data_IF_367646296089
#
_entry.id   IF_367646296089
#
_cell.length_a   1.000
_cell.length_b   1.000
_cell.length_c   1.000
_cell.angle_alpha   90.00
_cell.angle_beta   90.00
_cell.angle_gamma   90.00
#
_symmetry.space_group_name_H-M   'P 1'
#
loop_
_entity.id
_entity.type
_entity.pdbx_description
1 polymer ?
#
# COMPACT_ATOMS: atom_id res chain seq x y z
N UNK A 1 -16.81 22.40 -17.83
CA UNK A 1 -16.60 23.19 -16.78
C UNK A 1 -18.10 22.76 -15.71
N UNK A 2 -17.39 21.76 -15.00
CA UNK A 2 -18.35 21.34 -13.57
C UNK A 2 -18.21 22.23 -12.39
N UNK A 3 -19.67 22.48 -12.05
CA UNK A 3 -20.09 23.65 -11.41
C UNK A 3 -19.88 22.81 -9.79
N UNK A 4 -19.35 23.38 -8.63
CA UNK A 4 -19.08 23.00 -7.22
C UNK A 4 -19.65 21.91 -6.94
N UNK A 5 -21.07 22.20 -6.68
CA UNK A 5 -22.10 21.22 -6.89
C UNK A 5 -22.52 19.58 -7.28
N UNK A 6 -21.60 19.88 -8.48
CA UNK A 6 -21.42 18.37 -9.36
C UNK A 6 -20.79 17.72 -8.99
N UNK A 7 -19.55 18.44 -8.31
CA UNK A 7 -18.63 18.05 -7.41
C UNK A 7 -18.87 17.25 -6.16
N UNK A 8 -19.40 17.72 -5.84
CA UNK A 8 -19.94 17.15 -4.14
C UNK A 8 -21.06 16.49 -4.93
N UNK A 9 -21.86 16.00 -5.65
CA UNK A 9 -22.87 15.30 -5.80
C UNK A 9 -22.44 14.06 -6.23
N UNK A 10 -21.08 13.64 -7.05
CA UNK A 10 -20.03 13.03 -7.71
C UNK A 10 -19.35 12.11 -6.25
N UNK A 11 -19.31 13.21 -5.80
CA UNK A 11 -18.39 12.83 -4.05
C UNK A 11 -19.30 11.56 -3.60
N UNK A 12 -20.61 12.17 -2.91
CA UNK A 12 -21.84 11.74 -2.32
C UNK A 12 -22.22 10.33 -3.35
N UNK A 13 -22.44 10.03 -4.70
CA UNK A 13 -22.58 9.22 -5.37
C UNK A 13 -21.51 7.77 -4.96
N UNK A 14 -20.20 8.42 -4.93
CA UNK A 14 -18.98 7.57 -4.49
C UNK A 14 -18.72 7.12 -3.30
N UNK A 15 -19.24 7.55 -2.44
CA UNK A 15 -18.60 7.53 -1.20
C UNK A 15 -18.46 5.83 -0.43
N UNK A 16 -19.25 5.02 -1.10
CA UNK A 16 -18.82 3.72 -1.40
C UNK A 16 -17.91 2.74 -1.78
N UNK A 17 -17.51 3.52 -2.48
CA UNK A 17 -16.62 2.95 -3.33
C UNK A 17 -15.12 3.24 -3.05
N UNK A 18 -14.78 3.88 -2.21
CA UNK A 18 -13.29 4.19 -1.19
C UNK A 18 -13.26 5.45 -1.19
N UNK A 19 -11.88 5.93 -0.70
CA UNK A 19 -11.44 6.82 -0.25
C UNK A 19 -11.19 7.88 -1.64
N UNK A 20 -12.09 9.52 -1.64
CA UNK A 20 -12.27 9.83 -2.65
C UNK A 20 -11.65 11.22 -2.84
N UNK A 21 -10.32 11.43 -3.63
CA UNK A 21 -9.43 12.62 -3.12
C UNK A 21 -9.21 13.46 -4.17
N UNK A 22 -9.68 14.90 -4.00
CA UNK A 22 -9.65 15.82 -4.90
C UNK A 22 -8.01 16.40 -5.33
N UNK A 23 -7.74 16.04 -6.61
CA UNK A 23 -6.21 16.70 -7.15
C UNK A 23 -6.17 17.51 -8.24
N UNK A 24 -5.04 18.27 -8.29
CA UNK A 24 -4.81 19.18 -9.57
C UNK A 24 -4.55 18.19 -10.55
N UNK A 25 -4.62 18.38 -12.09
CA UNK A 25 -4.69 17.87 -12.85
C UNK A 25 -2.53 17.18 -13.41
N UNK A 26 -1.84 18.36 -12.89
CA UNK A 26 -0.63 18.16 -12.39
C UNK A 26 -0.35 17.00 -11.48
N UNK A 27 -1.35 16.70 -10.65
CA UNK A 27 -0.44 15.43 -9.83
C UNK A 27 -1.31 13.75 -10.31
N UNK A 28 -2.13 13.82 -11.46
CA UNK A 28 -2.89 12.86 -11.60
C UNK A 28 -1.91 11.77 -11.98
N UNK A 29 -0.70 11.37 -12.81
CA UNK A 29 -0.11 10.59 -13.45
C UNK A 29 0.39 10.03 -12.41
N UNK A 30 1.27 11.18 -11.00
CA UNK A 30 2.04 10.69 -9.93
C UNK A 30 0.66 9.73 -8.60
N UNK A 31 -0.51 10.16 -9.11
CA UNK A 31 -1.85 9.53 -8.11
C UNK A 31 -1.74 8.14 -9.02
N UNK A 32 -2.14 7.88 -10.41
CA UNK A 32 -1.98 7.04 -10.85
C UNK A 32 -0.67 6.02 -10.48
N UNK A 33 0.53 6.20 -10.65
CA UNK A 33 1.96 5.45 -10.08
C UNK A 33 1.47 5.00 -9.16
N UNK A 34 1.14 5.39 -7.84
CA UNK A 34 1.33 5.01 -6.43
C UNK A 34 -0.28 4.63 -6.40
N UNK A 35 -1.22 4.93 -6.62
CA UNK A 35 -2.96 4.10 -6.46
C UNK A 35 -2.83 3.14 -7.19
N UNK A 36 -3.09 3.63 -8.76
CA UNK A 36 -3.39 3.14 -9.72
C UNK A 36 -2.42 1.54 -9.81
N UNK A 37 -1.67 1.54 -10.11
CA UNK A 37 -0.18 0.86 -10.16
C UNK A 37 -0.16 0.07 -8.79
N UNK A 38 -0.49 0.48 -7.64
CA UNK A 38 -0.42 -0.01 -6.11
C UNK A 38 -0.71 -1.05 -6.22
N UNK A 39 -2.11 -1.61 -6.18
CA UNK A 39 -2.28 -2.89 -6.10
C UNK A 39 -1.70 -3.71 -6.83
N UNK A 40 -1.06 -3.96 -7.96
CA UNK A 40 0.30 -5.26 -8.33
C UNK A 40 1.24 -5.29 -7.53
N UNK A 41 1.80 -3.82 -6.79
CA UNK A 41 2.48 -4.08 -5.28
C UNK A 41 2.70 -5.15 -4.08
N UNK A 42 1.29 -4.48 -4.27
CA UNK A 42 0.56 -4.83 -2.68
C UNK A 42 0.12 -6.20 -3.05
N UNK A 43 -0.08 -7.21 -4.19
CA UNK A 43 -0.23 -8.77 -4.51
C UNK A 43 1.18 -8.73 -4.80
N UNK A 44 2.29 -8.30 -4.91
CA UNK A 44 3.84 -9.35 -4.87
C UNK A 44 3.63 -9.17 -3.59
N UNK A 45 3.33 -8.52 -2.38
CA UNK A 45 4.08 -8.36 -1.07
C UNK A 45 3.45 -9.40 -0.68
N UNK A 46 1.37 -9.56 -0.67
CA UNK A 46 0.84 -10.67 0.13
C UNK A 46 1.14 -11.86 -0.46
N UNK A 47 1.70 -12.63 -2.03
CA UNK A 47 2.21 -13.35 -2.51
C UNK A 47 3.57 -13.60 -1.80
N UNK A 48 4.61 -12.71 -1.61
CA UNK A 48 6.03 -12.92 -0.52
C UNK A 48 5.80 -13.36 0.79
N UNK A 49 4.67 -12.71 1.68
CA UNK A 49 4.28 -13.10 2.90
C UNK A 49 3.67 -14.71 3.12
N UNK A 50 3.01 -14.80 2.24
CA UNK A 50 2.20 -16.01 2.21
C UNK A 50 2.98 -17.38 1.77
N UNK A 51 3.96 -17.34 0.88
CA UNK A 51 5.32 -17.92 0.36
C UNK A 51 6.13 -18.17 1.69
N UNK A 52 6.67 -17.54 2.45
CA UNK A 52 7.03 -17.63 3.41
C UNK A 52 6.47 -18.09 4.76
N UNK A 53 5.52 -17.86 4.66
CA UNK A 53 4.10 -18.35 5.32
C UNK A 53 4.16 -20.11 5.51
N UNK A 54 4.12 -20.82 4.21
CA UNK A 54 4.36 -22.13 3.93
C UNK A 54 5.53 -22.35 4.23
N UNK A 55 6.88 -21.95 4.04
CA UNK A 55 8.30 -22.14 4.14
C UNK A 55 8.32 -22.05 5.59
N UNK A 56 7.42 -21.52 6.36
CA UNK A 56 7.69 -21.98 7.94
C UNK A 56 6.96 -22.95 8.61
N UNK A 57 5.71 -24.21 7.47
CA UNK A 57 5.44 -24.80 7.63
C UNK A 57 3.35 -24.40 7.47
N UNK A 58 3.28 -23.45 7.77
CA UNK A 58 1.59 -22.70 7.29
C UNK A 58 0.78 -23.40 6.06
N UNK A 59 -0.04 -24.35 6.46
CA UNK A 59 -1.03 -24.59 4.63
C UNK A 59 -1.57 -23.64 4.01
N UNK A 60 -1.35 -23.53 2.46
CA UNK A 60 -0.89 -22.48 1.15
C UNK A 60 -2.33 -21.36 1.67
N UNK A 61 -3.50 -22.35 1.84
CA UNK A 61 -4.59 -21.32 1.86
C UNK A 61 -5.04 -20.52 3.39
N UNK A 62 -4.94 -21.28 4.01
CA UNK A 62 -3.92 -20.05 5.39
C UNK A 62 -3.40 -18.77 5.26
N UNK A 63 -2.07 -19.59 4.87
CA UNK A 63 -1.02 -18.70 4.85
C UNK A 63 -1.26 -17.14 4.06
N UNK A 64 -2.02 -17.67 3.07
CA UNK A 64 -2.47 -16.32 1.80
C UNK A 64 -3.76 -15.64 2.30
N UNK A 65 -4.72 -16.51 3.30
CA UNK A 65 -5.58 -15.46 4.02
C UNK A 65 -5.15 -14.80 5.29
N UNK A 66 -3.77 -15.21 5.87
CA UNK A 66 -3.28 -14.57 7.03
C UNK A 66 -2.60 -13.31 6.29
N UNK A 67 -2.15 -13.52 5.38
CA UNK A 67 -0.94 -12.55 4.76
C UNK A 67 -1.90 -10.89 3.89
N UNK A 68 -3.15 -11.47 3.21
CA UNK A 68 -4.17 -10.67 3.27
C UNK A 68 -4.45 -9.51 4.20
N UNK A 69 -5.33 -10.35 5.05
CA UNK A 69 -5.94 -10.03 6.15
C UNK A 69 -4.46 -9.26 6.99
N UNK A 70 -3.80 -9.75 7.03
CA UNK A 70 -2.10 -8.57 7.49
C UNK A 70 -2.53 -7.15 6.75
N UNK A 71 -1.99 -7.19 5.44
CA UNK A 71 -2.34 -6.29 4.37
C UNK A 71 -3.39 -4.76 5.11
N UNK A 72 -4.31 -5.40 4.99
CA UNK A 72 -5.77 -4.99 4.98
C UNK A 72 -5.80 -4.53 6.64
N UNK A 73 -5.45 -4.81 7.58
CA UNK A 73 -5.26 -4.88 8.92
C UNK A 73 -4.46 -3.46 9.59
N UNK A 74 -3.28 -3.59 8.59
CA UNK A 74 -2.48 -2.56 8.70
C UNK A 74 -2.69 -1.45 8.02
N UNK A 75 -3.27 -1.26 6.49
CA UNK A 75 -3.20 -0.10 6.25
C UNK A 75 -5.11 0.84 7.12
N UNK A 76 -5.88 -0.32 7.25
CA UNK A 76 -6.93 0.19 8.13
C UNK A 76 -6.72 1.32 9.30
N UNK A 77 -5.45 0.56 9.84
CA UNK A 77 -4.87 1.20 11.15
C UNK A 77 -4.47 2.51 10.81
N UNK A 78 -3.45 2.56 9.49
CA UNK A 78 -2.63 4.09 9.49
C UNK A 78 -4.02 4.98 9.03
N UNK A 79 -4.97 4.47 8.37
CA UNK A 79 -6.14 5.50 8.24
C UNK A 79 -6.79 5.75 9.31
N UNK A 80 -7.14 4.89 10.16
CA UNK A 80 -8.27 5.13 11.12
C UNK A 80 -7.39 6.36 12.14
N UNK A 81 -6.55 5.82 12.52
CA UNK A 81 -5.57 5.90 13.66
C UNK A 81 -4.67 7.41 12.93
N UNK A 82 -4.43 7.80 11.94
CA UNK A 82 -3.84 8.76 11.72
C UNK A 82 -2.34 9.12 12.24
N UNK A 83 -1.36 8.04 12.91
CA UNK A 83 -0.62 7.88 12.84
C UNK A 83 1.01 7.57 12.21
N UNK A 84 1.69 8.23 12.28
CA UNK A 84 2.89 7.74 11.34
C UNK A 84 2.86 6.27 11.21
N UNK A 85 3.83 5.85 9.71
CA UNK A 85 3.82 4.31 10.04
C UNK A 85 4.78 3.78 10.59
N UNK A 86 5.86 4.52 10.85
CA UNK A 86 7.26 4.54 11.73
C UNK A 86 6.98 4.22 13.12
N UNK A 87 5.90 4.76 13.44
CA UNK A 87 5.40 5.00 14.91
C UNK A 87 4.37 3.68 15.23
N UNK A 88 3.62 3.25 14.40
CA UNK A 88 2.78 1.94 14.59
C UNK A 88 4.05 0.84 14.31
N UNK A 89 4.87 0.73 13.43
CA UNK A 89 6.04 -0.15 13.51
C UNK A 89 6.26 -0.26 14.95
N UNK A 90 6.97 0.83 15.40
CA UNK A 90 8.06 0.73 16.92
C UNK A 90 7.09 -0.11 17.66
N UNK A 91 5.98 0.49 17.75
CA UNK A 91 4.82 -0.37 18.78
C UNK A 91 4.54 -1.76 18.66
N UNK A 92 4.89 -2.10 17.32
CA UNK A 92 4.67 -3.96 17.25
C UNK A 92 6.06 -4.81 17.49
N UNK A 93 7.24 -3.54 17.56
CA UNK A 93 8.48 -4.08 17.73
C UNK A 93 8.78 -3.76 18.95
N UNK A 94 8.97 -5.45 19.69
CA UNK A 94 9.18 -5.40 20.96
C UNK A 94 11.15 -5.34 20.91
N UNK A 95 11.86 -5.16 21.85
CA UNK A 95 13.66 -5.52 22.21
C UNK A 95 13.49 -6.90 22.30
N UNK A 96 14.51 -7.20 21.34
CA UNK A 96 15.04 -8.38 20.55
C UNK A 96 13.71 -9.20 20.16
N UNK A 97 12.66 -9.09 19.99
CA UNK A 97 11.47 -9.92 19.44
C UNK A 97 11.65 -10.25 18.04
N UNK A 98 11.20 -10.93 17.17
CA UNK A 98 10.51 -11.96 15.70
C UNK A 98 10.44 -10.26 15.07
N UNK A 99 9.17 -9.45 15.37
CA UNK A 99 9.19 -8.71 14.13
C UNK A 99 10.49 -7.36 14.47
N UNK A 100 11.30 -7.17 14.97
CA UNK A 100 12.34 -6.21 14.85
C UNK A 100 13.43 -7.41 13.88
N UNK A 101 13.50 -8.26 14.35
CA UNK A 101 14.40 -9.37 13.35
C UNK A 101 13.70 -8.91 11.89
N UNK A 102 12.78 -9.38 11.81
CA UNK A 102 12.54 -9.16 10.12
C UNK A 102 12.43 -8.11 9.16
N UNK A 103 12.24 -6.85 10.50
CA UNK A 103 12.24 -5.28 10.08
C UNK A 103 13.53 -5.16 9.80
N UNK A 104 14.49 -5.49 10.16
CA UNK A 104 15.93 -5.52 9.77
C UNK A 104 16.62 -6.07 8.23
N UNK A 105 16.20 -7.47 8.31
CA UNK A 105 15.94 -8.19 7.11
C UNK A 105 15.22 -7.28 6.22
N UNK A 106 14.70 -7.24 6.08
CA UNK A 106 13.86 -6.18 5.17
C UNK A 106 14.56 -4.55 4.56
N UNK A 107 15.24 -3.73 5.82
CA UNK A 107 15.83 -2.92 6.08
C UNK A 107 17.44 -3.50 5.17
N UNK A 108 18.13 -4.41 5.03
CA UNK A 108 18.89 -4.78 5.11
C UNK A 108 19.02 -5.18 3.61
N UNK A 109 17.85 -5.38 2.63
CA UNK A 109 17.34 -5.82 1.48
C UNK A 109 17.08 -4.55 0.98
N UNK A 110 16.93 -3.27 1.67
CA UNK A 110 16.49 -1.95 0.99
C UNK A 110 15.57 -1.85 0.58
N UNK A 111 14.09 -2.53 1.29
CA UNK A 111 12.64 -3.15 1.03
C UNK A 111 11.74 -1.63 0.68
N UNK A 112 12.49 -0.32 1.28
CA UNK A 112 12.21 0.80 1.38
C UNK A 112 12.19 1.88 -0.46
N UNK A 113 13.77 1.31 -0.53
CA UNK A 113 14.73 1.77 -1.92
C UNK A 113 13.59 1.10 -3.18
N UNK A 114 13.76 -0.17 -3.17
CA UNK A 114 12.45 -0.71 -3.94
C UNK A 114 11.26 -0.56 -4.45
N UNK A 115 10.55 -0.69 -3.05
CA UNK A 115 9.20 -0.09 -3.46
C UNK A 115 9.05 1.22 -3.97
N UNK A 116 10.18 2.05 -3.50
CA UNK A 116 9.83 3.52 -4.47
C UNK A 116 10.44 3.62 -5.52
N UNK A 117 11.49 2.49 -5.59
CA UNK A 117 11.73 2.93 -6.86
C UNK A 117 10.45 2.35 -8.31
N UNK A 118 9.75 1.32 -7.56
CA UNK A 118 8.85 0.55 -8.62
C UNK A 118 7.74 2.00 -8.52
N UNK A 119 7.26 2.35 -7.49
CA UNK A 119 6.46 3.79 -7.89
C UNK A 119 6.59 4.67 -8.78
N UNK A 120 7.99 4.54 -8.72
CA UNK A 120 8.99 6.23 -9.76
C UNK A 120 8.86 5.60 -11.34
N UNK A 121 8.74 3.93 -11.21
CA UNK A 121 9.51 3.80 -12.62
C UNK A 121 7.88 3.87 -13.61
N UNK A 122 6.97 3.73 -12.41
CA UNK A 122 5.20 3.02 -13.48
C UNK A 122 4.82 4.75 -13.08
N UNK A 123 5.03 5.58 -12.39
CA UNK A 123 5.09 7.15 -12.43
C UNK A 123 5.78 7.82 -14.11
N UNK A 124 6.46 7.19 -14.40
CA UNK A 124 7.17 7.52 -15.72
C UNK A 124 7.13 7.31 -16.78
N UNK A 125 6.57 5.83 -16.37
CA UNK A 125 5.78 5.06 -17.91
C UNK A 125 4.40 5.61 -18.04
N UNK A 126 3.76 6.24 -17.23
CA UNK A 126 2.59 6.82 -16.85
C UNK A 126 2.71 8.25 -17.84
N UNK A 127 3.86 8.90 -17.87
CA UNK A 127 3.94 10.03 -18.33
C UNK A 127 4.20 10.03 -20.11
N UNK A 128 4.81 8.67 -20.08
CA UNK A 128 4.73 8.36 -21.66
C UNK A 128 3.90 7.78 -22.25
N UNK A 129 3.16 7.52 -21.66
CA UNK A 129 1.71 6.46 -22.46
C UNK A 129 0.68 7.86 -22.81
N UNK A 130 0.80 9.10 -21.97
CA UNK A 130 0.16 10.48 -21.55
C UNK A 130 0.58 11.21 -23.09
N UNK A 131 1.58 11.42 -23.94
CA UNK A 131 2.17 11.50 -24.69
C UNK A 131 1.95 11.50 -26.11
#
# INVERSE_FOLDING_TARGET
NCRAKDGELFCQLLTKAGLLVELGEGLIDAATGLAGCGPAFVYLFIEALADAGVQTGLPRETALKMAAQTVVGAGQLVLESQQHPGVLKDQVCSPGGSTIAGVASLEAHAFRGTVMDAVHQAYKRTQELGK
#
